data_IF_401191220135
#
_entry.id   IF_401191220135
#
_cell.length_a   1.000
_cell.length_b   1.000
_cell.length_c   1.000
_cell.angle_alpha   90.00
_cell.angle_beta   90.00
_cell.angle_gamma   90.00
#
_symmetry.space_group_name_H-M   'P 1'
#
loop_
_entity.id
_entity.type
_entity.pdbx_description
1 polymer ?
#
# COMPACT_ATOMS: atom_id res chain seq x y z
N UNK A 1 28.79 -9.00 43.19
CA UNK A 1 27.96 -7.68 43.23
C UNK A 1 26.59 -8.25 42.77
N UNK A 2 25.94 -8.10 43.82
CA UNK A 2 24.20 -8.68 43.42
C UNK A 2 23.70 -7.17 43.27
N UNK A 3 22.68 -7.29 42.53
CA UNK A 3 22.02 -6.13 41.91
C UNK A 3 20.86 -5.78 43.01
N UNK A 4 21.02 -4.69 43.18
CA UNK A 4 19.82 -4.36 44.32
C UNK A 4 18.82 -3.61 43.70
N UNK A 5 17.74 -4.81 42.59
CA UNK A 5 16.86 -4.37 42.08
C UNK A 5 15.41 -4.97 42.73
N UNK A 6 15.30 -4.36 43.85
CA UNK A 6 14.11 -4.59 44.57
C UNK A 6 12.64 -3.95 43.83
N UNK A 7 12.19 -5.15 42.88
CA UNK A 7 10.85 -5.26 42.62
C UNK A 7 9.75 -5.14 43.27
N UNK A 8 8.94 -3.95 43.11
CA UNK A 8 7.25 -3.64 43.90
C UNK A 8 6.32 -4.86 42.98
N UNK A 9 5.35 -4.74 43.92
CA UNK A 9 4.24 -5.86 43.52
C UNK A 9 3.81 -5.69 42.01
N UNK A 10 3.48 -3.86 41.49
CA UNK A 10 3.41 -3.49 41.14
C UNK A 10 4.24 -3.53 39.39
N UNK A 11 5.34 -3.54 39.93
CA UNK A 11 6.26 -3.87 38.85
C UNK A 11 6.43 -5.26 38.05
N UNK A 12 6.31 -6.29 39.13
CA UNK A 12 6.48 -7.40 38.79
C UNK A 12 4.74 -7.72 37.99
N UNK A 13 3.58 -7.43 38.43
CA UNK A 13 2.15 -7.60 37.82
C UNK A 13 2.33 -6.76 36.67
N UNK A 14 2.64 -5.78 36.58
CA UNK A 14 2.84 -4.96 35.18
C UNK A 14 3.94 -5.45 34.24
N UNK A 15 5.13 -6.44 34.86
CA UNK A 15 5.72 -6.96 33.42
C UNK A 15 5.35 -8.08 33.27
N UNK A 16 4.50 -8.97 34.03
CA UNK A 16 3.93 -10.09 33.68
C UNK A 16 2.73 -9.84 32.56
N UNK A 17 2.12 -8.49 32.89
CA UNK A 17 0.93 -8.56 31.76
C UNK A 17 1.98 -7.83 30.49
N UNK A 18 2.59 -7.37 30.43
CA UNK A 18 3.52 -6.56 29.28
C UNK A 18 3.63 -7.70 28.93
N UNK A 19 4.57 -8.83 29.15
CA UNK A 19 5.11 -10.40 28.89
C UNK A 19 3.74 -10.75 28.06
N UNK A 20 3.11 -11.24 29.00
CA UNK A 20 1.70 -12.15 28.25
C UNK A 20 1.22 -11.52 26.90
N UNK A 21 1.03 -9.71 26.91
CA UNK A 21 0.32 -9.00 25.90
C UNK A 21 1.22 -9.65 24.66
N UNK A 22 2.30 -9.19 24.82
CA UNK A 22 3.31 -9.46 24.13
C UNK A 22 3.43 -11.08 23.31
N UNK A 23 3.57 -11.61 24.29
CA UNK A 23 3.21 -13.10 23.42
C UNK A 23 2.22 -13.65 22.82
N UNK A 24 0.87 -13.02 23.70
CA UNK A 24 -0.36 -13.19 23.04
C UNK A 24 -0.27 -12.58 21.54
N UNK A 25 0.55 -11.41 21.22
CA UNK A 25 0.60 -10.91 19.81
C UNK A 25 1.19 -11.82 19.14
N UNK A 26 2.48 -12.18 19.66
CA UNK A 26 3.49 -12.95 18.73
C UNK A 26 2.22 -13.89 17.90
N UNK A 27 1.79 -14.98 19.09
CA UNK A 27 1.11 -15.67 18.95
C UNK A 27 0.16 -15.67 17.68
N UNK A 28 -0.05 -14.64 18.25
CA UNK A 28 -1.91 -14.16 17.06
C UNK A 28 -0.82 -14.30 15.70
N UNK A 29 0.52 -13.27 15.74
CA UNK A 29 0.49 -12.84 14.43
C UNK A 29 2.02 -13.91 13.85
N UNK A 30 1.96 -15.25 14.58
CA UNK A 30 2.11 -16.36 13.71
C UNK A 30 1.05 -17.64 13.35
N UNK A 31 -0.01 -16.92 13.79
CA UNK A 31 -1.10 -17.54 13.05
C UNK A 31 -1.62 -17.37 11.56
N UNK A 32 -0.82 -16.25 11.40
CA UNK A 32 -1.09 -15.22 10.39
C UNK A 32 0.60 -14.77 9.92
N UNK A 33 1.18 -15.20 9.49
CA UNK A 33 2.65 -14.33 8.81
C UNK A 33 2.13 -13.51 7.76
N UNK A 34 1.43 -14.18 6.81
CA UNK A 34 1.07 -13.16 5.38
C UNK A 34 0.56 -11.49 6.15
N UNK A 35 -0.42 -11.80 7.21
CA UNK A 35 -0.80 -10.51 7.72
C UNK A 35 0.35 -9.42 8.30
N UNK A 36 1.47 -10.22 8.99
CA UNK A 36 2.60 -9.53 9.19
C UNK A 36 2.99 -9.15 8.41
N UNK A 37 3.55 -9.84 7.54
CA UNK A 37 4.51 -8.97 6.21
C UNK A 37 3.59 -7.78 5.42
N UNK A 38 2.14 -8.26 4.93
CA UNK A 38 1.29 -7.26 4.34
C UNK A 38 1.24 -6.17 5.18
N UNK A 39 1.33 -6.31 6.48
CA UNK A 39 1.29 -4.91 7.21
C UNK A 39 2.45 -4.32 7.60
N UNK A 40 3.27 -4.86 7.64
CA UNK A 40 4.66 -4.46 7.45
C UNK A 40 5.27 -3.65 5.88
N UNK A 41 4.68 -4.59 4.55
CA UNK A 41 4.89 -3.79 3.54
C UNK A 41 4.20 -2.79 3.30
N UNK A 42 2.66 -2.42 3.93
CA UNK A 42 1.78 -1.44 3.83
C UNK A 42 2.07 -0.30 4.68
N UNK A 43 3.40 -0.49 5.83
CA UNK A 43 3.66 0.30 6.39
C UNK A 43 5.42 1.11 6.22
N UNK A 44 5.49 0.21 5.37
CA UNK A 44 6.95 0.61 4.54
C UNK A 44 6.61 1.64 3.46
N UNK A 45 5.81 1.10 2.33
CA UNK A 45 4.68 1.94 1.21
C UNK A 45 4.33 3.19 1.78
N UNK A 46 3.39 3.35 3.10
CA UNK A 46 2.99 4.64 3.57
C UNK A 46 4.13 5.71 4.24
N UNK A 47 5.53 4.58 5.27
CA UNK A 47 6.46 6.05 5.30
C UNK A 47 7.40 6.32 3.88
N UNK A 48 6.98 5.06 2.76
CA UNK A 48 8.00 6.15 1.39
C UNK A 48 6.80 7.24 0.59
N UNK A 49 5.07 6.98 0.71
CA UNK A 49 4.22 7.51 0.57
C UNK A 49 4.97 9.22 0.66
N UNK A 50 5.25 8.94 2.16
CA UNK A 50 4.91 10.48 3.08
C UNK A 50 6.06 11.16 2.58
N UNK A 51 7.30 10.73 2.40
CA UNK A 51 8.68 11.15 2.11
C UNK A 51 8.81 11.80 0.86
N UNK A 52 8.24 10.99 0.01
CA UNK A 52 7.83 11.53 -1.17
C UNK A 52 7.19 12.70 -1.68
N UNK A 53 5.77 13.10 -0.73
CA UNK A 53 5.15 14.12 -0.66
C UNK A 53 5.67 15.20 -0.21
N UNK A 54 6.90 14.69 0.96
CA UNK A 54 7.75 16.01 1.39
C UNK A 54 8.51 16.61 0.46
N UNK A 55 9.13 15.55 -0.32
CA UNK A 55 10.04 16.45 -1.04
C UNK A 55 9.87 16.73 -2.13
N UNK A 56 8.98 16.37 -2.76
CA UNK A 56 7.84 17.11 -3.64
C UNK A 56 7.38 18.89 -3.25
N UNK A 57 6.61 18.20 -2.09
CA UNK A 57 6.45 19.93 -1.73
C UNK A 57 7.29 20.91 -1.29
N UNK A 58 8.16 20.31 -1.21
CA UNK A 58 9.82 21.03 -0.96
C UNK A 58 10.24 22.30 -1.93
N UNK A 59 10.24 21.00 -3.00
CA UNK A 59 10.62 21.85 -4.61
C UNK A 59 9.42 22.42 -5.52
N UNK A 60 8.38 22.31 -5.06
CA UNK A 60 6.75 23.06 -5.66
C UNK A 60 7.12 24.64 -5.36
N UNK A 61 7.73 25.26 -4.40
CA UNK A 61 8.19 26.35 -4.45
C UNK A 61 8.67 26.62 -5.70
N UNK A 62 9.03 26.67 -6.06
CA UNK A 62 9.84 26.72 -7.34
C UNK A 62 9.25 26.68 -9.14
N UNK A 63 7.92 26.11 -8.78
CA UNK A 63 7.27 26.22 -9.67
C UNK A 63 6.26 27.24 -10.33
N UNK A 64 5.60 26.76 -11.23
CA UNK A 64 4.37 27.92 -11.65
C UNK A 64 3.24 28.22 -10.69
N UNK A 65 2.85 29.16 -10.77
CA UNK A 65 1.63 29.31 -9.86
C UNK A 65 0.32 28.77 -10.14
N UNK A 66 0.00 27.92 -11.10
CA UNK A 66 -0.80 27.04 -11.67
C UNK A 66 -0.45 25.71 -10.94
N UNK A 67 0.46 25.36 -10.96
CA UNK A 67 1.40 24.26 -10.38
C UNK A 67 1.19 24.34 -8.50
N UNK A 68 1.81 25.36 -8.31
CA UNK A 68 1.61 25.45 -6.71
C UNK A 68 0.08 25.52 -6.48
N UNK A 69 -0.82 26.48 -7.49
CA UNK A 69 -2.23 26.20 -7.03
C UNK A 69 -3.08 24.72 -7.11
N UNK A 70 -2.76 24.18 -8.00
CA UNK A 70 -2.59 22.48 -7.95
C UNK A 70 -2.39 21.59 -7.17
N UNK A 71 -1.49 21.74 -6.55
CA UNK A 71 -0.85 21.16 -5.26
C UNK A 71 -1.22 21.19 -3.86
N UNK A 72 -1.87 22.44 -4.17
CA UNK A 72 -2.62 22.87 -2.39
C UNK A 72 -2.97 22.02 -1.80
N UNK A 73 -4.13 21.18 -2.54
CA UNK A 73 -5.12 19.83 -1.41
C UNK A 73 -4.27 18.55 -1.94
N UNK A 74 -2.89 18.85 -2.63
CA UNK A 74 -2.34 17.48 -2.97
C UNK A 74 -2.12 16.26 -1.58
N UNK A 75 -2.72 15.43 -0.84
CA UNK A 75 -1.93 14.60 0.00
C UNK A 75 -0.55 13.76 -0.85
N UNK A 76 -0.64 13.01 0.97
CA UNK A 76 0.66 11.63 0.80
C UNK A 76 0.21 10.62 -0.18
N UNK A 77 -1.43 10.85 -0.17
CA UNK A 77 -2.21 9.40 -0.60
C UNK A 77 -2.33 9.21 -2.03
N UNK A 78 -2.24 10.78 -2.68
CA UNK A 78 -1.66 10.37 -4.35
C UNK A 78 -0.63 10.32 -4.19
N UNK A 79 0.44 9.98 -3.59
CA UNK A 79 2.05 9.72 -4.21
C UNK A 79 1.74 7.93 -4.70
N UNK A 80 2.76 7.98 -5.72
CA UNK A 80 3.33 6.69 -5.75
C UNK A 80 3.36 5.76 -4.91
N UNK A 81 3.26 4.65 -5.09
CA UNK A 81 3.52 3.63 -4.05
C UNK A 81 5.19 2.80 -4.70
N UNK A 82 6.34 3.20 -4.39
CA UNK A 82 7.65 3.08 -4.24
C UNK A 82 8.05 1.73 -3.80
N UNK A 83 8.06 0.54 -4.45
CA UNK A 83 8.03 -0.68 -4.59
C UNK A 83 9.74 -1.20 -4.68
N UNK A 84 10.10 -2.31 -4.12
CA UNK A 84 11.65 -2.93 -4.56
C UNK A 84 11.32 -3.95 -5.70
N UNK A 85 12.09 -3.88 -6.68
CA UNK A 85 11.57 -4.41 -7.93
C UNK A 85 12.28 -5.73 -7.11
N UNK A 86 11.00 -6.70 -7.67
CA UNK A 86 11.50 -8.54 -8.05
C UNK A 86 12.41 -8.78 -8.84
N UNK A 87 12.72 -8.20 -9.74
CA UNK A 87 13.95 -8.53 -10.53
C UNK A 87 15.30 -8.09 -10.71
N UNK A 88 15.26 -6.80 -10.41
CA UNK A 88 16.38 -5.91 -10.10
C UNK A 88 16.76 -5.69 -8.41
N UNK A 89 17.54 -6.19 -7.77
CA UNK A 89 17.63 -5.64 -6.76
C UNK A 89 18.28 -4.12 -6.59
N UNK A 90 17.72 -3.54 -5.58
CA UNK A 90 18.04 -1.77 -5.58
C UNK A 90 17.55 -0.65 -6.28
N UNK A 91 16.57 -1.41 -7.38
CA UNK A 91 15.41 -0.66 -8.18
C UNK A 91 14.75 -0.65 -7.78
N UNK A 92 13.97 0.77 -7.59
CA UNK A 92 12.28 0.85 -7.02
C UNK A 92 11.66 0.73 -8.33
N UNK A 93 10.42 0.50 -7.90
CA UNK A 93 9.53 0.29 -8.96
C UNK A 93 8.49 1.50 -8.88
N UNK A 94 8.05 2.82 -9.47
CA UNK A 94 7.34 3.72 -8.97
C UNK A 94 5.78 3.39 -9.25
N UNK A 95 4.87 3.26 -8.41
CA UNK A 95 3.65 2.78 -9.60
C UNK A 95 2.49 3.60 -8.76
N UNK A 96 1.90 4.45 -9.70
CA UNK A 96 1.09 5.97 -9.35
C UNK A 96 -0.25 5.24 -9.03
N UNK A 97 -0.92 5.68 -8.35
CA UNK A 97 -2.34 5.11 -8.01
C UNK A 97 -3.08 4.93 -8.94
N UNK A 98 -4.01 4.57 -9.44
CA UNK A 98 -5.00 4.38 -10.36
C UNK A 98 -6.38 5.95 -10.30
N UNK A 99 -6.63 6.17 -9.35
CA UNK A 99 -7.05 7.24 -8.88
C UNK A 99 -6.86 8.29 -8.59
N UNK A 100 -5.30 8.82 -8.86
CA UNK A 100 -5.18 9.71 -9.67
C UNK A 100 -5.16 10.51 -11.17
N UNK A 101 -6.30 11.72 -10.51
CA UNK A 101 -6.06 12.14 -11.91
C UNK A 101 -4.85 12.93 -12.84
N UNK A 102 -4.74 12.63 -14.16
CA UNK A 102 -3.60 12.67 -15.27
C UNK A 102 -2.52 14.08 -15.43
N UNK A 103 -3.67 15.38 -14.90
CA UNK A 103 -2.56 15.90 -14.26
C UNK A 103 -1.64 16.48 -13.58
N UNK A 104 -2.07 15.60 -12.57
CA UNK A 104 -1.07 15.28 -11.01
C UNK A 104 -0.22 14.41 -11.68
N UNK A 105 -0.84 13.55 -12.01
CA UNK A 105 0.04 12.46 -12.24
C UNK A 105 1.52 13.26 -13.36
N UNK A 106 1.31 14.17 -14.23
CA UNK A 106 2.36 14.73 -15.25
C UNK A 106 3.33 15.50 -14.66
N UNK A 107 2.22 16.77 -13.26
CA UNK A 107 2.75 17.06 -12.37
C UNK A 107 4.04 16.62 -11.25
N UNK A 108 3.88 15.36 -11.16
CA UNK A 108 4.55 14.13 -9.96
C UNK A 108 5.78 14.02 -11.23
N UNK A 109 5.94 13.68 -11.95
CA UNK A 109 7.10 13.29 -13.48
C UNK A 109 7.86 14.44 -13.50
N UNK A 110 7.07 15.80 -13.25
CA UNK A 110 8.25 17.45 -13.75
C UNK A 110 8.75 17.39 -12.27
N UNK A 111 8.07 17.15 -11.26
CA UNK A 111 8.66 17.60 -9.55
C UNK A 111 10.12 16.55 -9.60
N UNK A 112 10.17 15.09 -10.07
CA UNK A 112 11.02 14.05 -10.04
C UNK A 112 12.04 14.68 -10.85
N UNK A 113 11.54 15.05 -12.09
CA UNK A 113 12.66 15.22 -13.27
C UNK A 113 13.50 16.74 -12.61
N UNK A 114 13.20 17.23 -11.90
CA UNK A 114 13.37 19.17 -11.10
C UNK A 114 14.41 18.41 -10.01
N UNK A 115 13.76 17.64 -9.42
CA UNK A 115 14.32 16.99 -7.31
C UNK A 115 15.95 17.14 -7.76
N UNK A 116 16.92 17.46 -6.37
CA UNK A 116 17.80 17.56 -6.18
C UNK A 116 18.70 16.33 -6.61
N UNK A 117 17.95 15.56 -6.78
CA UNK A 117 18.48 13.44 -6.98
C UNK A 117 18.03 13.45 -8.64
N UNK A 118 17.31 14.16 -9.21
CA UNK A 118 17.05 14.17 -10.33
C UNK A 118 15.72 13.04 -10.42
N UNK A 119 15.65 12.74 -11.73
CA UNK A 119 15.36 11.04 -12.34
C UNK A 119 16.17 10.10 -11.42
N UNK A 120 16.22 9.49 -10.51
CA UNK A 120 17.17 8.61 -9.82
C UNK A 120 17.14 7.21 -10.80
N UNK A 121 18.34 6.98 -11.43
CA UNK A 121 18.68 6.19 -12.50
C UNK A 121 18.21 4.36 -11.77
N UNK A 122 18.17 4.56 -10.63
CA UNK A 122 17.46 3.26 -9.92
C UNK A 122 16.02 3.50 -9.68
N UNK A 123 15.20 3.92 -10.25
CA UNK A 123 14.11 4.39 -10.06
C UNK A 123 12.96 4.37 -11.05
N UNK A 124 12.31 3.13 -11.46
CA UNK A 124 11.54 3.24 -12.93
C UNK A 124 10.07 3.09 -12.79
N UNK A 125 9.14 3.23 -13.41
CA UNK A 125 7.94 3.29 -13.70
C UNK A 125 6.97 2.14 -14.13
N UNK A 126 6.36 1.89 -12.86
CA UNK A 126 5.59 0.45 -13.05
C UNK A 126 3.75 0.56 -13.61
N UNK A 127 3.45 -0.23 -13.72
CA UNK A 127 2.00 -0.31 -13.67
C UNK A 127 1.20 0.36 -12.39
N UNK A 128 0.21 0.80 -12.49
CA UNK A 128 -0.80 1.70 -11.16
C UNK A 128 -0.71 0.80 -10.02
N UNK A 129 -1.05 1.47 -9.20
CA UNK A 129 -0.97 0.69 -8.17
C UNK A 129 -2.62 0.03 -7.60
N UNK A 130 -2.84 -0.84 -7.19
CA UNK A 130 -3.70 -1.43 -6.55
C UNK A 130 -4.69 -1.22 -5.84
N UNK A 131 -3.79 0.24 -5.08
CA UNK A 131 -4.36 0.83 -3.76
C UNK A 131 -6.07 1.54 -3.74
N UNK A 132 -6.98 1.34 -3.24
CA UNK A 132 -8.16 2.00 -3.26
C UNK A 132 -7.50 2.94 -2.61
N UNK A 133 -8.76 4.26 -2.95
CA UNK A 133 -8.44 5.72 -2.50
C UNK A 133 -9.75 5.62 -1.29
N UNK A 134 -9.01 6.46 0.13
CA UNK A 134 -10.04 6.79 1.15
C UNK A 134 -11.32 7.77 0.70
N UNK A 135 -12.00 7.95 1.58
CA UNK A 135 -13.24 8.47 1.79
C UNK A 135 -12.72 10.15 1.20
N UNK A 136 -11.33 10.40 2.21
CA UNK A 136 -11.33 11.74 2.03
C UNK A 136 -10.62 12.11 0.27
N UNK A 137 -10.25 11.07 0.15
CA UNK A 137 -9.31 11.26 -1.18
C UNK A 137 -10.61 11.31 -2.89
N UNK A 138 -11.30 10.90 -2.32
CA UNK A 138 -13.06 10.75 -3.28
C UNK A 138 -13.56 11.66 -3.08
N UNK A 139 -13.54 12.94 -1.97
CA UNK A 139 -13.92 14.36 -2.37
C UNK A 139 -13.16 15.40 -2.58
N UNK A 140 -11.66 14.99 -3.28
CA UNK A 140 -10.96 15.69 -4.07
C UNK A 140 -11.65 16.54 -5.19
N UNK A 141 -11.25 17.60 -5.62
CA UNK A 141 -11.48 17.92 -7.13
C UNK A 141 -10.70 17.21 -8.38
N UNK A 142 -11.59 17.31 -9.40
CA UNK A 142 -11.22 16.05 -10.65
C UNK A 142 -9.81 16.46 -11.11
N UNK A 143 -9.00 17.71 -10.76
CA UNK A 143 -7.82 17.96 -11.20
C UNK A 143 -6.70 17.07 -10.67
N UNK A 144 -7.11 16.54 -9.25
CA UNK A 144 -6.43 15.56 -8.56
C UNK A 144 -6.68 14.75 -8.46
N UNK A 145 -8.08 13.85 -8.61
CA UNK A 145 -8.75 12.68 -7.88
C UNK A 145 -9.52 12.45 -9.90
N UNK A 146 -9.39 11.11 -9.98
CA UNK A 146 -9.82 10.69 -11.17
C UNK A 146 -10.99 9.81 -10.65
N UNK A 147 -12.64 9.96 -10.82
CA UNK A 147 -13.12 9.24 -10.15
C UNK A 147 -13.51 7.81 -11.19
N UNK A 148 -13.64 8.07 -12.63
CA UNK A 148 -13.52 6.73 -13.52
C UNK A 148 -12.55 5.86 -13.61
N UNK A 149 -11.26 5.99 -12.59
CA UNK A 149 -9.95 5.09 -12.61
C UNK A 149 -10.79 3.45 -12.72
N UNK A 150 -11.59 3.21 -12.26
CA UNK A 150 -12.21 1.79 -12.38
C UNK A 150 -12.53 1.20 -13.90
N UNK A 151 -13.11 2.36 -14.61
CA UNK A 151 -14.39 1.73 -16.06
C UNK A 151 -13.02 1.95 -17.14
N UNK A 152 -11.54 2.45 -16.50
CA UNK A 152 -11.00 2.22 -17.88
C UNK A 152 -9.93 0.92 -17.83
N UNK A 153 -10.39 0.02 -16.97
CA UNK A 153 -9.90 -1.43 -17.39
C UNK A 153 -10.29 -1.94 -18.15
N UNK A 154 -11.77 -2.15 -18.09
CA UNK A 154 -12.65 -2.81 -19.08
C UNK A 154 -12.15 -2.62 -20.96
N UNK A 155 -12.02 -1.07 -21.02
CA UNK A 155 -11.90 -0.46 -22.17
C UNK A 155 -10.51 -1.15 -23.59
N UNK A 156 -9.57 -1.52 -22.37
CA UNK A 156 -7.95 -1.81 -23.20
C UNK A 156 -8.14 -2.97 -23.98
N UNK A 157 -9.39 -3.66 -24.19
CA UNK A 157 -9.29 -4.86 -24.92
C UNK A 157 -9.61 -5.15 -26.23
N UNK A 158 -9.99 -4.47 -27.17
CA UNK A 158 -10.50 -4.45 -28.56
C UNK A 158 -9.06 -3.67 -29.65
N UNK A 159 -8.13 -4.36 -30.13
CA UNK A 159 -7.27 -3.68 -30.97
C UNK A 159 -5.95 -4.41 -30.95
N UNK A 160 -6.39 -5.13 -32.42
CA UNK A 160 -5.45 -6.16 -33.23
C UNK A 160 -3.68 -5.71 -33.77
N UNK A 161 -2.85 -6.20 -33.49
CA UNK A 161 -2.47 -7.84 -33.51
C UNK A 161 -0.55 -7.84 -33.58
N UNK A 162 -0.14 -8.93 -33.69
CA UNK A 162 -0.91 -10.39 -34.18
C UNK A 162 -0.14 -11.31 -33.24
N UNK A 163 -0.50 -12.58 -32.96
CA UNK A 163 -0.48 -13.80 -32.72
C UNK A 163 0.74 -14.32 -31.15
N UNK A 164 0.38 -14.92 -30.73
CA UNK A 164 0.75 -16.11 -30.10
C UNK A 164 1.88 -16.82 -29.10
N UNK A 165 1.57 -16.95 -27.78
CA UNK A 165 1.42 -18.05 -27.59
C UNK A 165 0.20 -18.10 -25.18
N UNK A 166 -1.09 -18.97 -26.09
CA UNK A 166 -1.67 -19.29 -24.97
C UNK A 166 -0.94 -20.05 -24.15
N UNK A 167 -2.20 -20.06 -22.95
CA UNK A 167 -3.11 -21.21 -22.11
C UNK A 167 -4.20 -20.79 -21.51
N UNK A 168 -4.94 -20.66 -21.78
CA UNK A 168 -6.47 -20.39 -21.56
C UNK A 168 -7.16 -21.63 -20.59
N UNK A 169 -7.30 -21.18 -19.45
CA UNK A 169 -8.98 -21.94 -18.79
C UNK A 169 -10.14 -21.13 -17.76
N UNK A 170 -10.22 -20.22 -18.06
CA UNK A 170 -11.54 -20.02 -17.76
C UNK A 170 -12.66 -21.33 -17.40
N UNK A 171 -13.23 -21.73 -15.69
CA UNK A 171 -14.14 -22.67 -15.91
C UNK A 171 -15.43 -22.38 -14.35
N UNK A 172 -16.06 -21.19 -15.26
CA UNK A 172 -17.05 -21.11 -14.29
C UNK A 172 -18.06 -22.09 -14.18
N UNK A 173 -19.15 -21.78 -13.15
CA UNK A 173 -20.35 -22.90 -12.70
C UNK A 173 -19.61 -24.77 -12.28
N UNK A 174 -20.15 -25.05 -11.45
CA UNK A 174 -20.98 -25.91 -10.81
C UNK A 174 -20.35 -25.46 -9.09
N UNK A 175 -21.78 -25.23 -8.28
CA UNK A 175 -21.56 -25.15 -6.81
C UNK A 175 -22.48 -26.19 -6.72
N UNK A 176 -21.46 -27.40 -6.37
CA UNK A 176 -22.66 -28.39 -5.54
C UNK A 176 -22.79 -27.95 -3.52
N UNK A 177 -23.55 -28.02 -3.75
CA UNK A 177 -24.48 -27.05 -2.05
C UNK A 177 -24.11 -28.54 -0.70
N UNK A 178 -22.68 -27.77 -0.27
CA UNK A 178 -21.77 -28.29 0.98
C UNK A 178 -22.53 -27.89 2.21
N UNK A 179 -24.19 -27.92 2.50
CA UNK A 179 -24.42 -28.54 3.91
C UNK A 179 -24.00 -29.71 4.08
N UNK A 180 -22.68 -29.65 4.66
CA UNK A 180 -22.20 -30.31 5.23
C UNK A 180 -22.38 -30.28 7.10
N UNK A 181 -23.08 -30.98 7.64
CA UNK A 181 -23.20 -31.19 9.32
C UNK A 181 -22.30 -31.14 9.78
N UNK A 182 -21.06 -30.37 10.74
CA UNK A 182 -20.15 -30.60 11.39
C UNK A 182 -21.09 -30.42 13.07
N UNK A 183 -21.03 -31.50 13.40
CA UNK A 183 -21.50 -31.62 14.31
C UNK A 183 -20.78 -31.30 15.72
N UNK A 184 -20.66 -30.72 16.55
CA UNK A 184 -20.04 -30.69 17.47
C UNK A 184 -20.18 -31.09 18.83
N UNK A 185 -19.89 -31.97 19.31
CA UNK A 185 -19.84 -32.85 20.40
C UNK A 185 -18.95 -31.75 21.09
N UNK A 186 -19.96 -30.98 21.92
CA UNK A 186 -19.42 -30.82 23.57
C UNK A 186 -20.16 -31.95 24.22
N UNK A 187 -18.10 -32.28 24.70
CA UNK A 187 -18.41 -33.15 26.03
C UNK A 187 -18.17 -32.30 27.27
N UNK A 188 -18.75 -32.31 28.26
CA UNK A 188 -19.54 -31.95 29.46
C UNK A 188 -18.65 -32.52 30.72
N UNK A 189 -17.36 -31.25 30.98
CA UNK A 189 -16.80 -31.52 32.37
C UNK A 189 -17.83 -32.13 33.63
N UNK A 190 -17.58 -33.08 34.06
CA UNK A 190 -18.44 -32.97 35.75
C UNK A 190 -17.15 -32.79 36.24
#
# INVERSE_FOLDING_TARGET
MTSPHNYTDKELKGACVAYFLTKRREYRNSLNPFKGLKEKEEKKLRSRRYRLFANRSSIMRHFGPEDQCLWKDVTEELMSDEEDSLNEPGVWVARPPRFRAQRLTELCYHLDANSKHGTKANRVYGPPSDRLPSAEAQLLPPELYNPNFQEEEDEGGDGNGPVSLSFDQSHKTCCPDLNSFIEIKVEKDE
#
